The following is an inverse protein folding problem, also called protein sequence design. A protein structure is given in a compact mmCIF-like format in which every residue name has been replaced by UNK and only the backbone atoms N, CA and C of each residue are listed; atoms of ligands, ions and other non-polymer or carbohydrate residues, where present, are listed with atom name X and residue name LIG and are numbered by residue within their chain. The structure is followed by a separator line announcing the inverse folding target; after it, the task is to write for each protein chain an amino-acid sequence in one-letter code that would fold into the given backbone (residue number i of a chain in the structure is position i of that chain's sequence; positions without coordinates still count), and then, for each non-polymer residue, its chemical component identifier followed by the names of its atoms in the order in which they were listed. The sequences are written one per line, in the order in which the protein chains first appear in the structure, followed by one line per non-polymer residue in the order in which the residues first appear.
data_IF_186434509387
#
_entry.id   IF_186434509387
#
_cell.length_a   1.000
_cell.length_b   1.000
_cell.length_c   1.000
_cell.angle_alpha   90.00
_cell.angle_beta   90.00
_cell.angle_gamma   90.00
#
_symmetry.space_group_name_H-M   'P 1'
#
loop_
_entity.id
_entity.type
_entity.pdbx_description
1 polymer ?
#
# COMPACT_ATOMS: atom_id res chain seq x y z
N UNK A 1 -10.98 -7.37 -18.13
CA UNK A 1 -10.34 -6.52 -17.15
C UNK A 1 -9.13 -6.81 -16.86
N UNK A 2 -8.03 -5.81 -16.90
CA UNK A 2 -6.12 -6.35 -16.97
C UNK A 2 -6.09 -6.24 -15.51
N UNK A 3 -5.15 -7.49 -15.03
CA UNK A 3 -4.68 -7.13 -13.96
C UNK A 3 -4.30 -6.40 -12.82
N UNK A 4 -3.81 -5.37 -13.91
CA UNK A 4 -3.41 -4.12 -12.94
C UNK A 4 -4.42 -3.50 -12.45
N UNK A 5 -6.03 -3.35 -13.02
CA UNK A 5 -6.94 -2.75 -12.41
C UNK A 5 -7.28 -3.55 -11.59
N UNK A 6 -7.34 -4.48 -11.21
CA UNK A 6 -8.12 -5.98 -10.39
C UNK A 6 -6.94 -5.56 -9.18
N UNK A 7 -6.14 -5.60 -9.76
CA UNK A 7 -4.63 -5.50 -8.39
C UNK A 7 -4.71 -3.85 -8.19
N UNK A 8 -5.14 -2.73 -8.66
CA UNK A 8 -5.81 -1.46 -7.88
C UNK A 8 -6.89 -1.59 -7.08
N UNK A 9 -7.87 -2.11 -7.42
CA UNK A 9 -9.45 -2.67 -6.75
C UNK A 9 -8.95 -3.11 -5.17
N UNK A 10 -7.95 -4.38 -5.06
CA UNK A 10 -7.71 -4.88 -4.28
C UNK A 10 -6.90 -4.56 -3.05
N UNK A 11 -6.20 -3.68 -3.49
CA UNK A 11 -6.10 -2.24 -2.93
C UNK A 11 -6.40 -1.51 -2.28
N UNK A 12 -7.54 -1.13 -2.68
CA UNK A 12 -8.79 -0.07 -2.15
C UNK A 12 -9.60 -0.84 -1.10
N UNK A 13 -9.90 -2.26 -1.53
CA UNK A 13 -10.13 -3.32 -0.16
C UNK A 13 -9.55 -3.37 0.96
N UNK A 14 -8.27 -3.81 1.01
CA UNK A 14 -7.16 -4.29 1.68
C UNK A 14 -6.66 -3.04 2.50
N UNK A 15 -6.86 -1.98 1.95
CA UNK A 15 -6.31 -0.22 2.61
C UNK A 15 -6.93 0.68 2.96
N UNK A 16 -8.25 0.47 2.50
CA UNK A 16 -9.06 1.45 2.43
C UNK A 16 -10.71 1.56 2.95
N UNK A 17 -10.91 0.60 2.25
CA UNK A 17 -12.55 0.36 1.83
C UNK A 17 -13.32 -1.07 2.06
N UNK A 18 -12.43 -1.72 2.62
CA UNK A 18 -13.05 -3.23 3.08
C UNK A 18 -14.47 -3.60 2.75
N UNK A 19 -15.67 -2.06 3.66
CA UNK A 19 -16.70 -2.25 3.56
C UNK A 19 -16.98 -2.23 2.40
N UNK A 20 -16.38 -1.93 0.76
CA UNK A 20 -16.69 -1.87 -0.70
C UNK A 20 -17.52 -3.44 -1.19
N UNK A 21 -16.89 -4.10 -0.33
CA UNK A 21 -17.39 -5.41 -0.77
C UNK A 21 -18.27 -6.36 0.39
N UNK A 22 -18.25 -5.43 1.52
CA UNK A 22 -18.88 -6.16 2.62
C UNK A 22 -18.16 -7.13 3.63
N UNK A 23 -17.08 -7.06 3.46
CA UNK A 23 -16.10 -7.99 4.48
C UNK A 23 -15.65 -7.02 5.38
N UNK A 24 -15.01 -7.58 6.43
CA UNK A 24 -13.98 -6.76 7.60
C UNK A 24 -12.37 -7.18 7.65
N UNK A 25 -11.31 -6.12 7.81
CA UNK A 25 -10.40 -6.73 8.39
C UNK A 25 -10.55 -6.90 9.94
N UNK A 26 -9.24 -8.00 10.38
CA UNK A 26 -8.96 -7.74 11.43
C UNK A 26 -8.01 -7.01 11.91
N UNK A 27 -7.47 -6.66 13.38
CA UNK A 27 -6.58 -5.38 13.81
C UNK A 27 -5.61 -5.64 13.21
N UNK A 28 -4.73 -6.56 12.50
CA UNK A 28 -3.86 -7.10 11.95
C UNK A 28 -3.70 -6.97 10.15
N UNK A 29 -5.07 -6.20 10.07
CA UNK A 29 -5.31 -6.08 8.33
C UNK A 29 -5.32 -7.59 7.54
N UNK A 30 -5.87 -8.85 8.13
CA UNK A 30 -6.31 -10.14 7.38
C UNK A 30 -7.57 -10.10 6.96
N UNK A 31 -7.99 -10.05 5.93
CA UNK A 31 -9.45 -10.92 5.13
C UNK A 31 -9.20 -11.89 4.96
N UNK A 32 -10.21 -12.77 5.47
CA UNK A 32 -10.67 -14.07 5.04
C UNK A 32 -10.48 -13.75 3.43
N UNK A 33 -9.75 -14.95 2.89
CA UNK A 33 -9.77 -15.24 1.11
C UNK A 33 -10.74 -15.52 0.75
N UNK A 34 -12.07 -16.62 1.26
CA UNK A 34 -12.55 -16.72 0.42
C UNK A 34 -13.87 -15.55 0.77
N UNK A 35 -14.15 -15.10 1.83
CA UNK A 35 -14.95 -13.84 1.64
C UNK A 35 -14.82 -12.96 0.97
N UNK A 36 -13.33 -12.41 0.38
CA UNK A 36 -12.47 -11.18 -0.46
C UNK A 36 -12.78 -11.65 -1.99
N UNK A 37 -12.74 -13.16 -2.47
CA UNK A 37 -13.44 -13.21 -3.51
C UNK A 37 -14.89 -13.56 -3.93
N UNK A 38 -15.36 -14.01 -2.85
CA UNK A 38 -17.13 -13.80 -2.74
C UNK A 38 -17.57 -12.63 -3.11
N UNK A 39 -16.76 -11.79 -2.34
CA UNK A 39 -17.30 -10.09 -2.19
C UNK A 39 -16.68 -9.27 -3.49
N UNK A 40 -15.65 -9.87 -4.18
CA UNK A 40 -15.14 -8.53 -5.20
C UNK A 40 -16.38 -9.44 -6.42
N UNK A 41 -16.30 -11.30 -6.80
CA UNK A 41 -17.05 -11.74 -7.63
C UNK A 41 -18.75 -11.22 -8.12
N UNK A 42 -19.08 -11.01 -6.84
CA UNK A 42 -20.28 -9.81 -6.58
C UNK A 42 -20.42 -8.79 -8.27
N UNK A 43 -19.43 -8.67 -8.56
CA UNK A 43 -19.69 -7.35 -9.48
C UNK A 43 -18.51 -7.54 -10.70
N UNK A 44 -17.30 -8.18 -10.81
CA UNK A 44 -16.33 -8.74 -11.59
C UNK A 44 -15.82 -10.07 -11.44
N UNK A 45 -15.77 -10.56 -12.55
CA UNK A 45 -15.07 -12.18 -12.32
C UNK A 45 -13.46 -12.09 -11.81
N UNK A 46 -13.38 -13.03 -10.22
CA UNK A 46 -12.63 -12.84 -9.38
C UNK A 46 -12.71 -14.19 -8.70
N UNK A 47 -10.98 -14.83 -8.95
CA UNK A 47 -10.86 -16.32 -8.14
C UNK A 47 -9.34 -16.55 -7.70
N UNK A 48 -9.37 -17.50 -7.04
CA UNK A 48 -8.04 -17.79 -6.22
C UNK A 48 -6.91 -17.42 -6.86
N UNK A 49 -6.91 -17.99 -8.79
CA UNK A 49 -6.05 -18.04 -9.18
C UNK A 49 -5.29 -16.68 -9.83
N UNK A 50 -6.61 -15.60 -10.13
CA UNK A 50 -6.20 -14.72 -10.06
C UNK A 50 -5.61 -13.76 -9.17
N UNK A 51 -6.20 -13.84 -7.53
CA UNK A 51 -5.77 -13.27 -6.49
C UNK A 51 -3.77 -13.83 -6.41
N UNK A 52 -3.78 -15.04 -6.43
CA UNK A 52 -2.52 -15.80 -6.30
C UNK A 52 -1.84 -15.07 -7.32
N UNK A 53 -1.80 -15.03 -8.88
CA UNK A 53 -1.01 -14.40 -9.72
C UNK A 53 -0.75 -12.83 -9.50
N UNK A 54 -1.53 -12.12 -8.78
CA UNK A 54 -1.48 -10.38 -8.29
C UNK A 54 -0.19 -10.60 -7.71
N UNK A 55 -0.65 -11.83 -6.59
CA UNK A 55 0.54 -11.53 -5.24
C UNK A 55 2.11 -12.12 -5.88
N UNK A 56 1.98 -12.79 -6.73
CA UNK A 56 2.98 -13.25 -7.21
C UNK A 56 3.84 -12.45 -8.15
N UNK A 57 2.97 -11.73 -8.97
CA UNK A 57 3.20 -10.74 -9.97
C UNK A 57 3.87 -9.48 -9.11
N UNK A 58 3.41 -8.94 -8.04
CA UNK A 58 3.84 -7.56 -7.60
C UNK A 58 5.12 -8.20 -6.57
N UNK A 59 6.05 -7.08 -7.50
CA UNK A 59 7.20 -6.43 -7.57
C UNK A 59 7.40 -5.66 -6.20
N UNK A 60 6.38 -5.30 -5.65
CA UNK A 60 5.89 -4.25 -4.61
C UNK A 60 5.98 -5.16 -3.71
N UNK A 61 5.36 -6.50 -3.24
CA UNK A 61 5.27 -6.81 -2.29
C UNK A 61 4.52 -6.54 -1.21
N UNK A 62 3.14 -5.53 -1.69
CA UNK A 62 2.06 -5.28 -1.12
C UNK A 62 1.12 -6.07 -0.36
N UNK A 63 0.99 -7.29 -0.79
CA UNK A 63 0.29 -8.34 -0.30
C UNK A 63 1.09 -9.49 0.22
N UNK A 64 0.37 -9.77 1.18
CA UNK A 64 1.21 -11.44 1.95
C UNK A 64 -0.13 -12.29 2.82
N UNK A 65 -0.22 -13.57 1.97
CA UNK A 65 -1.28 -14.66 2.37
C UNK A 65 -0.37 -15.19 3.71
N UNK A 66 -1.26 -15.33 4.68
CA UNK A 66 -0.78 -16.75 5.81
C UNK A 66 -0.15 -17.90 5.12
N UNK A 67 -0.47 -18.85 6.02
CA UNK A 67 0.91 -19.91 5.95
C UNK A 67 -0.01 -20.91 4.56
N UNK A 68 -1.30 -21.09 5.09
CA UNK A 68 -2.01 -22.13 4.41
C UNK A 68 -3.39 -21.19 3.59
N UNK A 69 -2.77 -20.00 2.81
CA UNK A 69 -3.49 -19.09 2.28
C UNK A 69 -5.18 -18.92 2.52
N UNK A 70 -5.73 -19.26 3.33
CA UNK A 70 -6.98 -18.97 4.08
C UNK A 70 -6.74 -17.66 4.49
N UNK A 71 -5.84 -16.31 4.81
CA UNK A 71 -6.03 -14.71 4.97
C UNK A 71 -4.73 -14.00 3.96
N UNK A 72 -5.71 -13.03 3.84
CA UNK A 72 -4.87 -11.58 2.97
C UNK A 72 -4.51 -10.52 3.25
N UNK A 73 -3.35 -10.49 3.41
CA UNK A 73 -3.50 -8.95 3.95
C UNK A 73 -2.41 -8.02 2.85
N UNK A 74 -2.89 -6.94 2.97
CA UNK A 74 -2.03 -5.86 2.55
C UNK A 74 -0.78 -5.39 3.29
N UNK A 75 0.41 -5.29 3.50
CA UNK A 75 1.76 -5.18 4.08
C UNK A 75 2.02 -3.93 4.57
N UNK A 76 1.24 -2.59 3.90
CA UNK A 76 1.59 -1.48 3.99
C UNK A 76 0.58 -0.30 3.15
N UNK A 77 0.69 0.59 4.00
CA UNK A 77 -0.07 1.69 3.00
C UNK A 77 -1.57 1.95 3.37
N UNK A 78 -2.39 1.22 4.96
CA UNK A 78 -3.21 0.97 5.58
C UNK A 78 -3.95 2.65 5.74
N UNK A 79 -5.10 3.72 5.34
CA UNK A 79 -5.54 4.48 6.13
C UNK A 79 -6.80 4.16 7.00
N UNK A 80 -6.78 3.01 7.25
CA UNK A 80 -7.73 2.21 8.99
C UNK A 80 -6.61 1.92 9.84
N UNK A 81 -7.19 1.96 10.74
CA UNK A 81 -6.60 1.45 12.12
C UNK A 81 -6.55 0.15 12.03
N UNK A 82 -5.44 -0.50 11.64
CA UNK A 82 -4.97 -2.00 11.82
C UNK A 82 -3.38 -1.99 11.83
N UNK A 83 -2.92 -2.79 12.66
CA UNK A 83 -1.41 -2.92 13.64
C UNK A 83 -0.76 -3.96 12.15
N UNK A 84 -0.37 -3.76 11.46
CA UNK A 84 0.54 -5.19 11.01
C UNK A 84 1.45 -5.56 11.54
N UNK A 85 2.19 -5.29 12.62
CA UNK A 85 3.27 -5.56 13.27
C UNK A 85 4.51 -5.24 12.92
N UNK A 86 4.65 -3.90 11.95
CA UNK A 86 6.24 -3.56 11.42
C UNK A 86 7.08 -4.03 11.97
N UNK A 87 7.92 -4.67 11.84
CA UNK A 87 9.29 -4.93 12.67
C UNK A 87 9.94 -3.42 12.59
N UNK A 88 10.72 -2.80 13.62
CA UNK A 88 11.86 -1.37 13.79
C UNK A 88 12.84 -2.10 13.05
N UNK A 89 13.09 -0.69 11.67
CA UNK A 89 14.58 -1.78 11.20
C UNK A 89 15.84 0.08 11.73
N UNK A 90 16.49 -0.59 11.59
CA UNK A 90 17.71 0.62 11.30
C UNK A 90 17.86 1.41 10.13
N UNK A 91 17.13 1.93 9.47
CA UNK A 91 17.24 2.44 7.90
C UNK A 91 18.77 2.64 7.57
N UNK A 92 18.51 2.95 6.41
CA UNK A 92 20.17 3.48 5.69
C UNK A 92 20.54 4.92 6.04
N UNK A 93 21.20 5.43 5.84
CA UNK A 93 22.16 6.93 6.16
C UNK A 93 20.50 7.62 5.41
N UNK A 94 20.56 7.81 3.86
CA UNK A 94 19.58 8.12 3.25
C UNK A 94 18.45 7.24 2.78
N UNK A 95 16.68 8.17 2.75
CA UNK A 95 15.98 7.27 2.45
C UNK A 95 15.04 8.72 0.99
N UNK A 96 14.29 8.59 0.74
CA UNK A 96 13.51 9.37 -0.47
C UNK A 96 11.95 9.41 -0.40
N UNK A 97 11.70 10.87 -0.49
CA UNK A 97 10.20 11.15 -0.45
C UNK A 97 10.11 11.67 -1.52
N UNK A 98 9.03 10.96 -2.73
CA UNK A 98 8.53 11.98 -3.87
C UNK A 98 7.11 12.39 -3.72
N UNK A 99 6.97 13.78 -3.49
CA UNK A 99 5.60 14.53 -3.95
C UNK A 99 5.64 15.03 -4.67
N UNK A 100 4.39 15.91 -5.13
CA UNK A 100 4.37 17.11 -6.05
C UNK A 100 4.83 18.20 -5.40
N UNK A 101 5.36 19.48 -6.52
CA UNK A 101 5.30 20.63 -6.41
C UNK A 101 4.96 21.34 -5.92
N UNK A 102 3.10 21.28 -5.57
CA UNK A 102 2.31 22.12 -5.11
C UNK A 102 1.82 21.65 -3.61
N UNK A 103 3.15 20.79 -3.09
CA UNK A 103 3.18 20.18 -1.62
C UNK A 103 4.50 20.80 -0.79
N UNK A 104 4.94 21.39 -1.58
CA UNK A 104 6.44 21.32 -0.96
C UNK A 104 6.30 22.75 0.05
N UNK A 105 5.82 23.76 -0.24
CA UNK A 105 6.10 24.70 0.96
C UNK A 105 5.06 24.30 2.20
N UNK A 106 4.51 23.80 2.05
CA UNK A 106 3.58 22.72 3.64
C UNK A 106 4.52 21.55 4.20
N UNK A 107 5.71 20.83 3.22
CA UNK A 107 6.38 20.09 3.93
C UNK A 107 7.32 20.94 4.20
N UNK A 108 8.28 21.75 3.56
CA UNK A 108 9.21 22.70 4.01
C UNK A 108 8.65 22.92 5.79
N UNK A 109 7.64 23.45 5.87
CA UNK A 109 6.90 24.07 6.88
C UNK A 109 6.58 23.24 8.23
N UNK A 110 6.03 21.82 8.03
CA UNK A 110 5.69 21.08 8.58
C UNK A 110 6.33 19.67 8.58
N UNK A 111 7.18 19.69 7.75
CA UNK A 111 8.16 18.31 8.02
C UNK A 111 6.84 17.13 7.12
N UNK A 112 7.53 16.22 6.54
CA UNK A 112 6.71 14.79 6.20
C UNK A 112 5.78 14.69 7.67
N UNK A 113 4.55 14.18 6.59
CA UNK A 113 3.10 13.87 7.69
C UNK A 113 2.60 13.15 6.86
N UNK A 114 2.37 11.55 7.20
CA UNK A 114 1.61 10.16 7.22
C UNK A 114 0.44 10.58 6.56
N UNK A 115 -0.05 12.03 6.82
CA UNK A 115 -1.45 12.45 6.77
C UNK A 115 -2.48 11.28 6.75
N UNK A 116 -3.08 10.80 5.25
CA UNK A 116 -4.34 10.09 5.54
C UNK A 116 -3.81 8.31 5.75
N UNK A 117 -2.46 8.09 6.00
CA UNK A 117 -1.62 7.00 5.72
C UNK A 117 -1.50 6.75 7.42
N UNK A 118 -1.30 5.62 7.94
CA UNK A 118 -0.39 5.34 8.73
C UNK A 118 0.46 5.90 8.98
N UNK A 119 1.60 5.82 8.06
CA UNK A 119 3.21 5.99 8.19
C UNK A 119 3.51 6.78 6.90
N UNK A 120 4.82 7.66 6.98
CA UNK A 120 5.44 7.99 6.11
C UNK A 120 6.18 6.75 5.23
N UNK A 121 5.97 7.05 3.58
CA UNK A 121 6.50 6.40 3.12
C UNK A 121 7.59 6.88 2.60
N UNK A 122 9.14 6.22 2.29
CA UNK A 122 10.20 6.43 1.79
C UNK A 122 10.53 5.20 0.70
N UNK A 123 11.20 5.54 -0.85
CA UNK A 123 11.66 4.87 -1.44
C UNK A 123 13.16 4.62 -0.56
N UNK A 124 13.97 3.57 -1.46
CA UNK A 124 14.71 3.29 -0.92
C UNK A 124 16.11 3.89 -2.38
N UNK A 125 15.43 4.52 -3.63
CA UNK A 125 15.77 5.01 -4.32
C UNK A 125 14.89 6.19 -5.12
N UNK A 126 15.83 7.10 -5.85
CA UNK A 126 15.68 8.43 -6.43
C UNK A 126 14.37 8.16 -7.76
N UNK A 127 14.29 7.23 -8.54
CA UNK A 127 13.92 6.43 -9.43
C UNK A 127 12.62 6.34 -9.13
N UNK A 128 12.17 5.35 -8.07
CA UNK A 128 11.06 5.24 -7.31
C UNK A 128 10.36 6.58 -6.80
N UNK A 129 11.60 7.16 -6.02
CA UNK A 129 9.89 8.20 -5.45
C UNK A 129 10.11 9.11 -6.40
N UNK A 130 10.75 9.50 -7.60
CA UNK A 130 10.40 10.16 -9.15
C UNK A 130 9.08 9.79 -9.19
N UNK A 131 8.36 8.65 -9.95
CA UNK A 131 7.45 7.74 -9.89
C UNK A 131 6.44 7.84 -9.21
N UNK A 132 6.74 7.86 -7.57
CA UNK A 132 5.47 7.95 -6.69
C UNK A 132 5.28 9.49 -6.61
N UNK A 133 5.87 10.73 -6.61
CA UNK A 133 5.76 12.07 -6.99
C UNK A 133 5.24 12.13 -7.75
N UNK A 134 5.27 12.12 -8.86
CA UNK A 134 4.43 12.12 -10.67
C UNK A 134 3.27 12.38 -10.42
N UNK A 135 2.75 11.21 -9.67
CA UNK A 135 1.18 10.71 -9.59
C UNK A 135 0.42 11.71 -8.97
N UNK A 136 1.26 13.08 -8.31
CA UNK A 136 0.91 14.02 -7.64
C UNK A 136 0.87 15.23 -8.38
N UNK A 137 1.60 15.29 -9.91
CA UNK A 137 2.04 16.12 -10.25
C UNK A 137 3.25 16.48 -10.62
N UNK A 138 4.16 17.51 -10.83
CA UNK A 138 5.39 17.96 -11.22
C UNK A 138 6.26 17.44 -9.91
N UNK A 139 6.84 15.92 -9.89
CA UNK A 139 7.62 15.82 -9.23
C UNK A 139 8.49 16.51 -8.41
N UNK A 140 8.45 16.18 -6.90
CA UNK A 140 9.65 17.06 -6.35
C UNK A 140 10.19 16.04 -5.07
N UNK A 141 11.28 15.86 -5.07
CA UNK A 141 12.09 14.10 -4.36
C UNK A 141 12.90 15.23 -2.91
N UNK A 142 12.47 14.60 -2.05
CA UNK A 142 13.35 15.25 -0.58
C UNK A 142 14.12 14.27 -0.79
N UNK A 143 15.21 14.12 0.07
CA UNK A 143 16.47 13.13 0.21
C UNK A 143 16.53 13.08 2.08
N UNK A 144 15.93 12.48 2.39
CA UNK A 144 15.60 11.90 3.94
C UNK A 144 16.88 11.59 4.57
N UNK A 145 17.78 12.25 5.55
CA UNK A 145 18.91 11.73 6.57
C UNK A 145 17.84 10.47 7.56
N UNK A 146 17.55 9.02 7.25
CA UNK A 146 17.02 8.24 7.60
C UNK A 146 17.78 7.42 8.38
N UNK A 147 19.02 7.25 8.62
CA UNK A 147 19.82 6.89 9.64
C UNK A 147 20.24 7.69 10.87
N UNK A 148 19.84 8.76 11.48
CA UNK A 148 19.71 10.03 12.35
C UNK A 148 18.47 10.08 13.42
#
# INVERSE_FOLDING_TARGET
MGLTDTSKFLSLILRHKPETIGIKLDEHGWADVSELISGISKTRPFDMKMLEEIVRTDNKQRYSFNEDKTLIRANQGHSIPVDVKLEKKTPPEFLYHGTGEKFVSSIDKEGLLSKSRLYVHLSKDTETAVKVGSRHGKPVVYRVAAGK
#
